data_IF_048605557986
#
_entry.id   IF_048605557986
#
_cell.length_a   1.000
_cell.length_b   1.000
_cell.length_c   1.000
_cell.angle_alpha   90.00
_cell.angle_beta   90.00
_cell.angle_gamma   90.00
#
_symmetry.space_group_name_H-M   'P 1'
#
loop_
_entity.id
_entity.type
_entity.pdbx_description
1 polymer ?
#
# COMPACT_ATOMS: atom_id res chain seq x y z
N UNK A 1 -14.59 -23.49 27.50
CA UNK A 1 -14.97 -24.92 27.06
C UNK A 1 -15.77 -24.97 25.81
N UNK A 2 -14.81 -24.22 24.83
CA UNK A 2 -14.42 -24.70 23.48
C UNK A 2 -15.25 -25.26 22.83
N UNK A 3 -14.44 -24.83 21.58
CA UNK A 3 -14.37 -25.03 20.67
C UNK A 3 -16.34 -25.75 19.54
N UNK A 4 -16.06 -24.92 18.38
CA UNK A 4 -16.01 -25.26 17.03
C UNK A 4 -17.58 -25.33 16.63
N UNK A 5 -17.19 -24.48 15.29
CA UNK A 5 -18.14 -24.58 13.98
C UNK A 5 -19.43 -24.18 14.08
N UNK A 6 -19.53 -23.39 13.88
CA UNK A 6 -20.27 -22.46 12.47
C UNK A 6 -18.92 -21.58 11.90
N UNK A 7 -18.50 -22.95 10.99
CA UNK A 7 -18.91 -22.80 9.79
C UNK A 7 -18.71 -22.07 8.73
N UNK A 8 -17.69 -21.90 8.41
CA UNK A 8 -17.31 -21.41 6.89
C UNK A 8 -18.46 -20.58 6.70
N UNK A 9 -18.94 -19.04 6.21
CA UNK A 9 -19.32 -18.22 5.30
C UNK A 9 -19.43 -19.07 4.02
N UNK A 10 -20.46 -18.27 3.52
CA UNK A 10 -20.77 -18.24 2.19
C UNK A 10 -21.08 -16.19 2.24
N UNK A 11 -20.17 -15.35 2.04
CA UNK A 11 -20.10 -14.75 0.87
C UNK A 11 -21.67 -14.06 0.22
N UNK A 12 -22.40 -13.22 1.06
CA UNK A 12 -23.15 -11.99 0.72
C UNK A 12 -23.68 -10.92 1.98
N UNK A 13 -23.82 -11.12 3.22
CA UNK A 13 -24.32 -10.16 4.42
C UNK A 13 -23.80 -9.32 4.83
N UNK A 14 -22.57 -8.41 4.23
CA UNK A 14 -22.04 -7.44 3.88
C UNK A 14 -22.94 -5.90 3.67
N UNK A 15 -23.68 -6.37 3.02
CA UNK A 15 -23.51 -5.32 1.77
C UNK A 15 -24.67 -4.38 2.24
N UNK A 16 -25.59 -4.74 3.25
CA UNK A 16 -26.23 -3.57 3.34
C UNK A 16 -26.71 -2.40 4.78
N UNK A 17 -25.69 -2.40 6.18
CA UNK A 17 -26.28 -1.26 6.75
C UNK A 17 -24.96 -0.78 6.96
N UNK A 18 -23.36 -0.88 6.59
CA UNK A 18 -22.15 -0.33 6.99
C UNK A 18 -21.92 0.67 6.08
N UNK A 19 -22.98 1.71 5.37
CA UNK A 19 -22.57 2.57 4.68
C UNK A 19 -22.22 4.03 4.71
N UNK A 20 -22.41 3.83 6.02
CA UNK A 20 -22.31 5.98 6.40
C UNK A 20 -21.26 6.26 7.30
N UNK A 21 -20.79 5.20 8.21
CA UNK A 21 -19.67 5.22 9.42
C UNK A 21 -18.14 4.99 9.14
N UNK A 22 -17.94 4.53 7.60
CA UNK A 22 -16.58 4.09 7.30
C UNK A 22 -16.25 5.21 6.18
N UNK A 23 -16.83 6.70 6.39
CA UNK A 23 -17.14 7.77 5.17
C UNK A 23 -15.92 8.80 5.18
N UNK A 24 -14.80 8.41 6.19
CA UNK A 24 -13.85 8.59 6.60
C UNK A 24 -11.95 8.41 6.55
N UNK A 25 -12.28 7.06 6.31
CA UNK A 25 -10.94 5.72 6.29
C UNK A 25 -9.94 5.98 5.47
N UNK A 26 -10.49 6.28 4.12
CA UNK A 26 -9.65 6.18 2.66
C UNK A 26 -9.32 7.62 2.42
N UNK A 27 -8.27 8.16 3.22
CA UNK A 27 -7.57 9.20 2.79
C UNK A 27 -6.91 8.39 1.64
N UNK A 28 -6.98 8.75 0.54
CA UNK A 28 -6.04 7.77 -0.55
C UNK A 28 -4.75 7.99 -0.40
N UNK A 29 -4.17 7.36 0.21
CA UNK A 29 -2.85 7.51 0.28
C UNK A 29 -2.26 6.95 -0.54
N UNK A 30 -1.67 7.94 -1.87
CA UNK A 30 -1.37 7.74 -3.40
C UNK A 30 -0.93 5.83 -2.99
N UNK A 31 -1.55 4.72 -3.78
CA UNK A 31 -0.83 3.50 -3.41
C UNK A 31 0.54 3.83 -4.17
N UNK A 32 1.59 2.71 -3.41
CA UNK A 32 3.03 3.22 -3.90
C UNK A 32 2.99 1.89 -4.79
N UNK A 33 2.14 0.95 -4.82
CA UNK A 33 2.04 -0.13 -6.00
C UNK A 33 2.29 0.57 -7.38
N UNK A 34 1.88 1.24 -7.47
CA UNK A 34 2.13 2.35 -9.28
C UNK A 34 3.52 2.57 -9.58
N UNK A 35 3.85 3.55 -8.11
CA UNK A 35 5.00 3.60 -8.75
C UNK A 35 5.92 2.89 -8.26
N UNK A 36 6.14 1.62 -7.75
CA UNK A 36 6.81 0.14 -7.78
C UNK A 36 6.81 -0.05 -9.51
N UNK A 37 5.76 -0.04 -9.95
CA UNK A 37 5.59 -1.35 -11.26
C UNK A 37 6.15 0.12 -12.00
N UNK A 38 5.97 1.17 -12.14
CA UNK A 38 6.94 2.65 -13.29
C UNK A 38 8.18 2.14 -12.95
N UNK A 39 8.44 2.52 -11.68
CA UNK A 39 10.24 1.86 -11.36
C UNK A 39 10.39 1.27 -11.60
N UNK A 40 10.30 -0.03 -11.77
CA UNK A 40 10.49 -1.67 -12.24
C UNK A 40 10.61 -1.52 -13.60
N UNK A 41 9.82 -0.57 -13.96
CA UNK A 41 9.79 -0.22 -15.98
C UNK A 41 10.83 1.00 -16.09
N UNK A 42 11.84 1.44 -15.57
CA UNK A 42 13.12 2.25 -15.73
C UNK A 42 12.69 3.55 -15.64
N UNK A 43 11.46 3.95 -15.27
CA UNK A 43 11.09 5.31 -15.09
C UNK A 43 11.46 6.12 -14.02
N UNK A 44 12.65 7.09 -14.44
CA UNK A 44 13.26 7.99 -13.78
C UNK A 44 12.13 8.90 -12.54
N UNK A 45 11.63 9.14 -13.05
CA UNK A 45 10.42 10.49 -12.15
C UNK A 45 9.85 8.71 -10.55
N UNK A 46 9.43 7.59 -11.28
CA UNK A 46 8.97 6.91 -10.30
C UNK A 46 9.95 6.26 -9.51
N UNK A 47 11.09 6.26 -10.10
CA UNK A 47 12.42 5.96 -9.06
C UNK A 47 12.99 6.36 -7.82
N UNK A 48 12.79 8.06 -8.46
CA UNK A 48 13.13 8.91 -7.40
C UNK A 48 11.68 8.91 -6.11
N UNK A 49 10.51 9.12 -7.05
CA UNK A 49 9.35 8.75 -6.01
C UNK A 49 9.58 7.64 -4.99
N UNK A 50 9.83 6.44 -5.66
CA UNK A 50 9.73 5.42 -4.92
C UNK A 50 11.04 5.12 -3.34
N UNK A 51 12.12 5.93 -4.17
CA UNK A 51 13.63 6.42 -3.11
C UNK A 51 12.87 7.22 -2.12
N UNK A 52 12.16 8.22 -2.56
CA UNK A 52 11.14 9.28 -1.59
C UNK A 52 10.71 8.93 -0.72
N UNK A 53 9.68 7.83 -1.32
CA UNK A 53 8.69 7.25 -0.18
C UNK A 53 9.86 6.24 0.56
N UNK A 54 10.78 5.36 0.22
CA UNK A 54 11.73 5.01 1.25
C UNK A 54 12.27 5.89 2.70
N UNK A 55 12.73 7.02 1.70
CA UNK A 55 13.55 7.82 2.87
C UNK A 55 12.25 8.47 3.93
N UNK A 56 11.20 8.75 3.35
CA UNK A 56 10.15 9.55 4.53
C UNK A 56 9.10 8.13 4.98
N UNK A 57 9.37 7.14 4.77
CA UNK A 57 8.49 5.96 5.44
C UNK A 57 6.98 6.37 4.92
N UNK A 58 6.56 6.74 3.70
CA UNK A 58 5.40 6.68 3.54
C UNK A 58 4.43 5.79 2.37
N UNK A 59 4.03 5.28 2.86
CA UNK A 59 3.55 3.81 2.14
C UNK A 59 4.56 2.46 2.10
N UNK A 60 5.82 2.74 2.58
CA UNK A 60 6.77 1.86 2.70
C UNK A 60 7.42 1.60 4.43
N UNK A 61 8.03 0.53 4.51
CA UNK A 61 9.05 1.35 5.69
C UNK A 61 10.13 1.91 5.59
N UNK A 62 10.85 2.83 6.52
CA UNK A 62 11.24 3.89 6.29
C UNK A 62 12.49 3.05 5.98
N UNK A 63 13.42 2.73 5.16
CA UNK A 63 15.23 2.89 4.70
C UNK A 63 15.51 3.36 3.69
N UNK A 64 16.37 3.80 4.42
CA UNK A 64 17.54 4.89 3.65
C UNK A 64 18.36 3.99 2.77
N UNK A 65 19.04 2.94 2.93
CA UNK A 65 19.56 1.67 2.16
C UNK A 65 19.05 1.56 0.92
N UNK A 66 17.43 1.52 1.07
CA UNK A 66 16.44 1.35 0.09
C UNK A 66 16.51 2.77 -1.15
N UNK A 67 16.42 3.67 -0.16
CA UNK A 67 16.31 5.01 -0.96
C UNK A 67 17.46 5.19 -1.59
N UNK A 68 18.45 5.09 -0.81
CA UNK A 68 19.63 5.45 -1.97
C UNK A 68 20.10 4.86 -2.81
N UNK A 69 19.68 3.14 -3.24
CA UNK A 69 19.52 2.73 -4.17
C UNK A 69 18.17 3.15 -5.35
N UNK A 70 17.34 3.13 -5.44
CA UNK A 70 16.55 3.45 -5.84
C UNK A 70 17.22 5.19 -6.57
N UNK A 71 17.46 5.99 -5.79
CA UNK A 71 18.27 7.32 -5.96
C UNK A 71 19.18 7.28 -7.12
N UNK A 72 20.18 5.84 -6.80
CA UNK A 72 21.65 5.54 -7.88
C UNK A 72 20.42 5.34 -8.42
N UNK A 73 19.60 4.32 -8.80
CA UNK A 73 18.71 4.14 -10.04
C UNK A 73 18.16 5.44 -10.91
N UNK A 74 17.90 6.19 -10.12
CA UNK A 74 16.69 7.75 -10.99
C UNK A 74 17.98 8.52 -11.71
N UNK A 75 19.23 8.47 -11.68
CA UNK A 75 20.22 9.40 -12.17
C UNK A 75 20.71 8.61 -13.75
#
# INVERSE_FOLDING_TARGET
MTLSLIKQTPACKTIALGLALSLSLSAIAKDISSIQYLAMQGDRFSQYELASAYYVGKGVEQNYSQALEWYKKSG
#
